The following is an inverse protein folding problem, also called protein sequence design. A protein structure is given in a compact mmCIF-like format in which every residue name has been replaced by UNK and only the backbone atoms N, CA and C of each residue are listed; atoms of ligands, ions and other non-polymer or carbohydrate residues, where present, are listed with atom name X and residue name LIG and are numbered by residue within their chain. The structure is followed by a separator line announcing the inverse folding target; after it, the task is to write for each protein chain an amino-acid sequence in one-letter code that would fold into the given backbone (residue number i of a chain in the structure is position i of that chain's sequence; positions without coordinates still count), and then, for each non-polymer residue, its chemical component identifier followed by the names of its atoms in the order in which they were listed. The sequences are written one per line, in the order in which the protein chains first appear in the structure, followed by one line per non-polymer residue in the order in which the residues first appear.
data_IF_916924264933
#
_entry.id   IF_916924264933
#
_cell.length_a   1.000
_cell.length_b   1.000
_cell.length_c   1.000
_cell.angle_alpha   90.00
_cell.angle_beta   90.00
_cell.angle_gamma   90.00
#
_symmetry.space_group_name_H-M   'P 1'
#
loop_
_entity.id
_entity.type
_entity.pdbx_description
1 polymer ?
#
# COMPACT_ATOMS: atom_id res chain seq x y z
N UNK A 1 19.52 2.44 25.16
CA UNK A 1 18.73 1.55 24.03
C UNK A 1 17.05 1.47 24.67
N UNK A 2 16.65 2.17 24.25
CA UNK A 2 15.01 2.97 24.78
C UNK A 2 14.16 2.73 23.40
N UNK A 3 13.31 2.02 23.65
CA UNK A 3 11.88 1.94 22.86
C UNK A 3 12.09 2.30 21.38
N UNK A 4 12.00 1.25 20.95
CA UNK A 4 11.33 0.88 19.11
C UNK A 4 10.23 -0.11 18.75
N UNK A 5 9.62 -0.14 19.94
CA UNK A 5 8.47 -1.43 20.43
C UNK A 5 7.13 -1.10 20.24
N UNK A 6 6.98 0.16 19.44
CA UNK A 6 5.15 0.30 19.21
C UNK A 6 4.54 0.99 17.77
N UNK A 7 5.75 1.29 17.26
CA UNK A 7 4.98 1.21 15.37
C UNK A 7 5.46 -0.09 14.72
N UNK A 8 5.68 -0.75 15.07
CA UNK A 8 5.89 -2.33 14.55
C UNK A 8 4.68 -3.15 14.69
N UNK A 9 4.27 -3.33 16.26
CA UNK A 9 2.89 -3.49 16.47
C UNK A 9 1.59 -3.39 15.47
N UNK A 10 1.15 -1.95 15.10
CA UNK A 10 0.35 -1.44 14.65
C UNK A 10 0.59 -2.74 13.06
N UNK A 11 1.79 -2.61 12.34
CA UNK A 11 1.77 -3.15 11.15
C UNK A 11 1.96 -4.35 11.27
N UNK A 12 1.87 -5.60 12.32
CA UNK A 12 1.66 -6.52 12.53
C UNK A 12 0.04 -7.05 12.35
N UNK A 13 -0.54 -6.13 12.91
CA UNK A 13 -1.34 -6.50 13.27
C UNK A 13 -2.32 -6.30 11.94
N UNK A 14 -2.10 -5.16 11.43
CA UNK A 14 -2.50 -5.31 10.20
C UNK A 14 -2.09 -6.39 8.98
N UNK A 15 -1.12 -6.78 9.24
CA UNK A 15 -0.49 -7.75 7.92
C UNK A 15 -1.64 -9.25 8.51
N UNK A 16 -1.97 -9.24 9.99
CA UNK A 16 -2.63 -10.44 10.07
C UNK A 16 -4.10 -10.54 10.07
N UNK A 17 -4.50 -9.60 10.33
CA UNK A 17 -6.11 -9.22 9.70
C UNK A 17 -6.57 -9.45 7.96
N UNK A 18 -5.47 -8.90 7.53
CA UNK A 18 -5.43 -8.34 6.28
C UNK A 18 -4.60 -9.12 4.84
N UNK A 19 -3.45 -9.84 5.46
CA UNK A 19 -2.38 -10.22 4.68
C UNK A 19 -1.68 -9.41 4.04
N UNK A 20 -1.96 -7.90 3.56
CA UNK A 20 -1.58 -7.12 2.87
C UNK A 20 -1.93 -5.69 3.45
N UNK A 21 -0.88 -5.08 3.45
CA UNK A 21 -1.05 -3.41 4.26
C UNK A 21 -0.53 -2.37 2.67
N UNK A 22 -1.97 -1.76 2.55
CA UNK A 22 -2.48 -0.96 1.45
C UNK A 22 -2.36 0.79 1.75
N UNK A 23 -0.64 1.07 1.75
CA UNK A 23 -0.59 2.35 1.83
C UNK A 23 -0.55 3.69 0.66
N UNK A 24 -0.89 4.44 0.92
CA UNK A 24 -1.33 5.92 0.09
C UNK A 24 -0.86 7.39 0.48
N UNK A 25 -0.02 7.49 -0.85
CA UNK A 25 0.65 8.70 -0.78
C UNK A 25 0.45 9.85 -1.79
N UNK A 26 -0.66 10.66 -1.49
CA UNK A 26 -1.35 11.50 -2.56
C UNK A 26 -0.43 12.61 -3.50
N UNK A 27 1.07 12.72 -2.61
CA UNK A 27 1.93 13.54 -2.82
C UNK A 27 3.38 13.18 -2.91
N UNK A 28 3.49 12.38 -3.59
CA UNK A 28 4.53 11.16 -2.90
C UNK A 28 5.87 11.70 -3.00
N UNK A 29 6.17 12.45 -3.95
CA UNK A 29 7.86 12.89 -4.29
C UNK A 29 8.11 11.47 -5.04
N UNK A 30 9.56 11.09 -4.34
CA UNK A 30 9.91 9.83 -4.74
C UNK A 30 9.63 8.58 -4.21
N UNK A 31 8.24 8.26 -3.30
CA UNK A 31 8.21 7.44 -2.32
C UNK A 31 8.42 7.71 -1.18
N UNK A 32 9.09 8.18 -0.42
CA UNK A 32 10.25 8.31 0.64
C UNK A 32 9.00 7.66 1.96
N UNK A 33 7.93 7.66 2.14
CA UNK A 33 6.95 7.03 2.63
C UNK A 33 7.19 6.01 2.56
N UNK A 34 6.16 5.21 1.55
CA UNK A 34 6.40 4.18 0.87
C UNK A 34 8.03 3.19 1.41
N UNK A 35 9.30 3.84 1.23
CA UNK A 35 9.92 3.20 1.29
C UNK A 35 10.23 2.80 2.64
N UNK A 36 10.11 3.85 3.71
CA UNK A 36 10.37 3.84 5.35
C UNK A 36 8.92 2.98 5.89
N UNK A 37 8.00 2.94 5.35
CA UNK A 37 7.15 1.96 5.26
C UNK A 37 7.39 0.56 5.21
N UNK A 38 8.00 0.28 4.24
CA UNK A 38 8.37 -0.95 3.95
C UNK A 38 9.89 -1.55 5.01
N UNK A 39 10.78 -0.07 4.82
CA UNK A 39 11.82 -0.86 5.87
C UNK A 39 10.99 -1.01 7.43
N UNK A 40 10.37 -0.45 7.91
CA UNK A 40 9.00 -1.04 8.98
C UNK A 40 8.55 -2.23 8.89
N UNK A 41 8.31 -3.24 7.79
CA UNK A 41 8.00 -4.16 7.85
C UNK A 41 8.73 -5.00 7.65
N UNK A 42 10.41 -4.53 7.06
CA UNK A 42 11.27 -5.67 7.41
C UNK A 42 11.88 -5.60 8.47
N UNK A 43 11.90 -4.54 9.13
CA UNK A 43 12.29 -4.65 10.72
C UNK A 43 11.06 -5.57 11.70
N UNK A 44 10.00 -5.81 11.24
CA UNK A 44 8.91 -6.46 11.97
C UNK A 44 9.11 -7.94 11.47
N UNK A 45 10.17 -8.48 10.64
CA UNK A 45 10.28 -10.09 9.82
C UNK A 45 9.55 -10.22 8.85
N UNK A 46 8.65 -9.08 8.38
CA UNK A 46 7.42 -9.12 7.12
C UNK A 46 8.19 -8.79 5.84
N UNK A 47 8.15 -9.59 4.55
CA UNK A 47 8.63 -9.40 3.63
C UNK A 47 6.96 -8.26 2.54
N UNK A 48 7.98 -7.29 2.68
CA UNK A 48 7.12 -5.67 1.96
C UNK A 48 6.54 -6.30 0.48
N UNK A 49 7.59 -7.23 -0.51
CA UNK A 49 7.28 -7.78 -2.02
C UNK A 49 5.72 -8.46 -1.77
N UNK A 50 5.67 -9.54 -0.31
CA UNK A 50 4.27 -9.95 -0.74
C UNK A 50 3.39 -9.16 0.65
N UNK A 51 3.55 -8.45 1.45
CA UNK A 51 2.67 -8.19 2.05
C UNK A 51 2.39 -6.65 1.77
N UNK A 52 3.08 -5.79 1.30
CA UNK A 52 2.51 -4.27 0.81
C UNK A 52 2.11 -3.86 -0.64
N UNK A 53 1.40 -2.95 -0.89
CA UNK A 53 1.19 -2.42 -1.45
C UNK A 53 1.04 -1.06 -1.46
N UNK A 54 1.46 -0.35 -2.51
CA UNK A 54 1.47 1.41 -2.26
C UNK A 54 0.56 1.57 -3.79
N UNK A 55 -0.12 3.16 -3.35
CA UNK A 55 -0.71 3.78 -4.06
C UNK A 55 0.14 5.62 -3.98
N UNK A 56 1.13 5.58 -5.02
CA UNK A 56 1.48 7.05 -5.03
C UNK A 56 0.85 7.82 -6.33
N UNK A 57 0.82 9.12 -5.78
CA UNK A 57 0.37 10.00 -6.81
C UNK A 57 1.12 11.12 -6.35
N UNK A 58 1.59 12.00 -7.86
CA UNK A 58 2.17 12.81 -7.54
C UNK A 58 2.30 14.23 -8.91
N UNK A 59 1.89 15.15 -8.71
CA UNK A 59 1.80 15.84 -9.74
C UNK A 59 3.19 16.14 -10.75
N UNK A 60 4.17 16.50 -10.34
CA UNK A 60 5.66 16.50 -10.98
C UNK A 60 5.85 15.23 -11.76
N UNK A 61 5.71 14.89 -13.28
CA UNK A 61 6.22 14.06 -13.49
C UNK A 61 7.28 13.34 -13.31
N UNK A 62 8.37 14.47 -12.79
CA UNK A 62 9.69 13.55 -12.75
C UNK A 62 9.70 13.37 -11.15
N UNK A 63 9.38 13.28 -10.30
CA UNK A 63 8.78 12.98 -8.99
C UNK A 63 8.38 11.47 -8.56
N UNK A 64 7.46 11.19 -9.71
CA UNK A 64 6.51 10.24 -10.10
C UNK A 64 7.42 8.89 -10.78
N UNK A 65 8.63 9.75 -11.86
CA UNK A 65 9.04 8.73 -12.42
C UNK A 65 10.38 7.91 -11.61
N UNK A 66 10.79 9.03 -10.26
CA UNK A 66 11.47 8.38 -9.13
C UNK A 66 11.26 7.51 -8.30
N UNK A 67 9.96 7.81 -8.17
CA UNK A 67 8.91 6.76 -7.23
C UNK A 67 8.69 5.81 -7.96
N UNK A 68 8.35 5.57 -9.03
CA UNK A 68 8.77 4.37 -9.87
C UNK A 68 9.46 3.38 -10.20
N UNK A 69 10.94 4.36 -10.23
CA UNK A 69 12.33 3.75 -9.96
C UNK A 69 12.30 3.14 -9.03
N UNK A 70 12.08 3.75 -7.51
CA UNK A 70 12.61 3.25 -6.48
C UNK A 70 11.69 2.05 -5.51
N UNK A 71 10.80 2.28 -5.94
CA UNK A 71 9.26 1.26 -5.63
C UNK A 71 9.62 -0.04 -6.21
N UNK A 72 10.19 -0.33 -8.10
CA UNK A 72 10.33 -1.19 -8.76
C UNK A 72 11.98 -2.05 -8.15
N UNK A 73 12.72 -1.21 -7.51
CA UNK A 73 14.14 -1.32 -7.70
C UNK A 73 13.83 -2.54 -6.23
N UNK A 74 13.64 -1.80 -5.59
CA UNK A 74 12.97 -2.01 -4.19
C UNK A 74 12.05 -3.43 -3.62
N UNK A 75 11.72 -3.51 -4.45
CA UNK A 75 10.79 -5.23 -4.97
C UNK A 75 9.47 -4.40 -4.24
N UNK A 76 8.74 -3.64 -4.35
CA UNK A 76 7.55 -2.95 -3.62
C UNK A 76 6.31 -3.33 -5.29
N UNK A 77 5.64 -3.72 -4.34
CA UNK A 77 4.41 -3.59 -5.86
C UNK A 77 3.57 -2.19 -5.33
N UNK A 78 3.49 -1.52 -6.30
CA UNK A 78 2.89 -0.06 -5.78
C UNK A 78 2.01 0.74 -7.65
N UNK A 79 1.31 1.37 -7.44
CA UNK A 79 0.39 2.21 -8.21
C UNK A 79 1.29 3.41 -8.65
N UNK A 80 1.86 3.58 -9.24
CA UNK A 80 2.38 5.13 -9.41
C UNK A 80 1.53 6.10 -10.25
N UNK A 81 1.14 6.68 -10.36
CA UNK A 81 -0.08 7.90 -11.18
C UNK A 81 1.07 9.37 -11.15
N UNK A 82 1.24 9.61 -12.23
CA UNK A 82 1.26 11.14 -12.64
C UNK A 82 0.14 11.87 -12.40
N UNK A 83 -0.41 12.80 -11.75
CA UNK A 83 -1.83 13.31 -11.84
C UNK A 83 -1.72 14.64 -10.24
N UNK A 84 -2.87 15.24 -10.09
CA UNK A 84 -3.47 16.32 -9.71
C UNK A 84 -4.53 15.55 -8.94
N UNK A 85 -4.29 15.29 -7.37
CA UNK A 85 -4.88 14.54 -6.38
C UNK A 85 -5.79 15.37 -5.99
N UNK A 86 -5.96 16.70 -6.16
CA UNK A 86 -7.18 17.39 -5.80
C UNK A 86 -8.38 17.43 -6.68
N UNK A 87 -7.98 17.18 -7.78
CA UNK A 87 -8.86 17.21 -8.91
C UNK A 87 -8.84 16.21 -9.65
N UNK A 88 -8.49 15.10 -9.04
CA UNK A 88 -8.61 13.41 -9.72
C UNK A 88 -8.26 13.43 -11.01
N UNK A 89 -7.57 14.66 -11.21
CA UNK A 89 -7.16 14.26 -13.01
C UNK A 89 -5.78 13.92 -13.20
N UNK A 90 -5.67 12.44 -13.93
CA UNK A 90 -4.38 11.86 -14.13
C UNK A 90 -4.01 11.54 -15.88
N UNK A 91 -2.88 11.88 -15.38
CA UNK A 91 -2.18 11.93 -17.41
C UNK A 91 -1.18 10.37 -17.05
N UNK A 92 -1.19 9.96 -16.09
CA UNK A 92 -0.35 8.97 -16.54
C UNK A 92 -0.38 7.96 -15.26
N UNK A 93 -0.49 6.58 -15.80
CA UNK A 93 -0.98 5.54 -14.83
C UNK A 93 0.50 4.45 -14.81
N UNK A 94 1.24 3.52 -13.79
CA UNK A 94 2.41 2.87 -13.80
C UNK A 94 2.31 2.02 -12.79
N UNK A 95 2.36 0.69 -12.85
CA UNK A 95 2.53 -0.35 -11.95
C UNK A 95 4.17 -1.17 -12.33
N UNK A 96 4.55 -1.49 -10.72
CA UNK A 96 5.91 -1.50 -10.42
C UNK A 96 5.69 -3.10 -11.01
N UNK A 97 7.29 -3.92 -11.50
CA UNK A 97 7.36 -5.18 -11.73
C UNK A 97 7.04 -6.22 -10.77
N UNK A 98 6.64 -5.70 -9.72
CA UNK A 98 6.26 -6.74 -8.37
C UNK A 98 4.81 -6.60 -8.29
N UNK A 99 4.34 -6.05 -8.65
CA UNK A 99 2.58 -6.09 -9.12
C UNK A 99 2.24 -7.41 -9.72
N UNK A 100 2.72 -7.36 -10.70
CA UNK A 100 3.06 -8.05 -11.75
C UNK A 100 3.19 -9.90 -11.15
N UNK A 101 4.48 -9.40 -10.76
CA UNK A 101 5.01 -10.97 -10.16
C UNK A 101 4.30 -11.31 -8.99
N UNK A 102 3.59 -11.46 -8.31
CA UNK A 102 3.23 -11.40 -7.32
C UNK A 102 1.57 -11.19 -6.92
N UNK A 103 1.04 -10.96 -8.43
CA UNK A 103 -0.25 -11.10 -8.74
C UNK A 103 -1.26 -9.86 -7.57
N UNK A 104 -0.96 -9.04 -7.46
CA UNK A 104 -1.55 -7.98 -6.97
C UNK A 104 -2.83 -7.21 -7.43
N UNK A 105 -3.01 -7.55 -8.39
CA UNK A 105 -4.58 -7.16 -9.15
C UNK A 105 -5.46 -7.75 -8.65
N UNK A 106 -5.26 -9.53 -8.71
CA UNK A 106 -6.18 -10.63 -7.75
C UNK A 106 -6.09 -9.99 -6.56
N UNK A 107 -5.07 -10.09 -5.75
CA UNK A 107 -5.08 -10.27 -3.87
C UNK A 107 -5.61 -8.67 -3.86
N UNK A 108 -5.64 -7.51 -4.46
CA UNK A 108 -6.25 -6.66 -3.86
C UNK A 108 -7.63 -7.07 -4.27
N UNK A 109 -8.35 -7.18 -5.27
CA UNK A 109 -9.34 -7.34 -5.13
C UNK A 109 -10.35 -8.69 -4.64
N UNK A 110 -9.66 -9.50 -4.03
CA UNK A 110 -10.03 -10.44 -3.09
C UNK A 110 -10.19 -9.86 -1.70
N UNK A 111 -8.73 -9.15 -1.82
CA UNK A 111 -8.90 -8.35 -0.19
C UNK A 111 -10.11 -7.39 -0.32
N UNK A 112 -10.56 -7.11 -1.08
CA UNK A 112 -11.57 -6.25 -1.49
C UNK A 112 -13.17 -7.00 -1.06
N UNK A 113 -13.20 -7.64 -1.81
CA UNK A 113 -14.13 -8.67 -1.58
C UNK A 113 -14.45 -9.34 -0.15
N UNK A 114 -13.78 -9.47 0.60
CA UNK A 114 -13.51 -9.73 2.11
C UNK A 114 -13.59 -8.89 2.76
N UNK A 115 -13.02 -7.75 2.79
CA UNK A 115 -13.26 -6.82 3.61
C UNK A 115 -14.86 -5.88 3.48
N UNK A 116 -15.41 -6.12 2.61
CA UNK A 116 -17.16 -6.15 1.97
C UNK A 116 -17.98 -7.20 2.76
N UNK A 117 -17.50 -8.67 2.49
CA UNK A 117 -18.48 -9.21 3.20
C UNK A 117 -18.00 -9.68 4.70
N UNK A 118 -17.16 -9.12 5.08
CA UNK A 118 -16.95 -9.22 6.66
C UNK A 118 -17.62 -7.67 7.37
N UNK A 119 -18.04 -7.03 6.69
CA UNK A 119 -18.51 -5.34 6.94
C UNK A 119 -20.23 -6.09 6.66
N UNK A 120 -20.57 -6.17 5.63
CA UNK A 120 -22.01 -6.59 5.45
C UNK A 120 -22.28 -8.20 6.86
N UNK A 121 -21.64 -8.59 7.33
CA UNK A 121 -22.01 -10.29 8.52
C UNK A 121 -21.71 -9.26 9.43
N UNK A 122 -20.62 -7.96 9.97
CA UNK A 122 -20.85 -7.20 10.95
C UNK A 122 -22.13 -6.11 10.96
N UNK A 123 -22.66 -5.89 9.99
CA UNK A 123 -23.98 -4.61 9.85
C UNK A 123 -24.82 -6.15 9.66
N UNK A 124 -25.31 -7.13 9.89
CA UNK A 124 -26.60 -8.06 9.88
C UNK A 124 -26.02 -8.67 11.66
N UNK A 125 -25.21 -9.13 12.43
CA UNK A 125 -24.79 -9.00 13.61
C UNK A 125 -25.44 -7.62 14.74
N UNK A 126 -25.87 -6.90 13.96
CA UNK A 126 -25.74 -5.35 14.86
C UNK A 126 -27.91 -5.82 15.57
N UNK A 127 -27.78 -5.83 16.72
CA UNK A 127 -29.65 -6.10 16.91
C UNK A 127 -30.48 -5.15 16.29
N UNK A 128 -31.40 -5.41 15.41
CA UNK A 128 -32.15 -4.62 15.29
C UNK A 128 -32.54 -3.75 16.47
N UNK A 129 -32.92 -2.56 16.38
CA UNK A 129 -33.60 -1.70 17.44
C UNK A 129 -35.43 -1.84 16.74
#
# INVERSE_FOLDING_TARGET
MSDGADANAGVRDTIRREGIATVSDPACGAAGMLIAYAECLLEADINPSMHMFGSCIDIDPVAADMAFIQLSLLGIAAEVVTGNTLTMQYRRVRYTPVYYLNAFEKRLADLRRFRAMRDFCAEYRRPRK
#
